data_IF_894955185897
#
_entry.id   IF_894955185897
#
_cell.length_a   1.000
_cell.length_b   1.000
_cell.length_c   1.000
_cell.angle_alpha   90.00
_cell.angle_beta   90.00
_cell.angle_gamma   90.00
#
_symmetry.space_group_name_H-M   'P 1'
#
loop_
_entity.id
_entity.type
_entity.pdbx_description
1 polymer ?
#
# COMPACT_ATOMS: atom_id res chain seq x y z
N UNK A 1 29.12 -10.33 -11.23
CA UNK A 1 29.94 -8.79 -10.84
C UNK A 1 29.30 -7.48 -11.29
N UNK A 2 27.93 -7.70 -12.01
CA UNK A 2 27.12 -5.94 -12.64
C UNK A 2 26.43 -5.76 -11.44
N UNK A 3 25.77 -6.85 -10.74
CA UNK A 3 25.03 -6.80 -9.46
C UNK A 3 25.43 -5.98 -8.42
N UNK A 4 27.15 -6.67 -8.18
CA UNK A 4 27.50 -5.92 -7.12
C UNK A 4 27.33 -3.97 -7.39
N UNK A 5 27.94 -3.89 -8.33
CA UNK A 5 27.85 -2.70 -9.16
C UNK A 5 26.55 -2.06 -8.66
N UNK A 6 25.51 -2.56 -9.41
CA UNK A 6 24.32 -1.74 -9.73
C UNK A 6 23.85 -1.95 -7.41
N UNK A 7 24.09 -2.48 -6.98
CA UNK A 7 23.72 -2.29 -5.47
C UNK A 7 24.91 -1.34 -4.62
N UNK A 8 26.06 -1.18 -5.51
CA UNK A 8 26.69 -0.07 -4.74
C UNK A 8 26.40 1.22 -5.34
N UNK A 9 26.09 1.46 -7.03
CA UNK A 9 25.53 2.56 -7.32
C UNK A 9 24.25 2.86 -6.59
N UNK A 10 23.25 1.69 -6.24
CA UNK A 10 21.87 2.11 -5.63
C UNK A 10 22.32 2.65 -4.07
N UNK A 11 23.57 2.04 -3.64
CA UNK A 11 23.74 2.70 -1.87
C UNK A 11 24.19 3.92 -2.35
N UNK A 12 24.61 4.08 -3.00
CA UNK A 12 25.59 5.80 -3.10
C UNK A 12 24.25 6.37 -3.57
N UNK A 13 23.50 6.35 -4.23
CA UNK A 13 22.39 7.20 -4.57
C UNK A 13 21.21 7.30 -3.57
N UNK A 14 21.04 6.59 -2.73
CA UNK A 14 20.39 6.47 -1.28
C UNK A 14 21.18 7.24 -0.35
N UNK A 15 22.27 7.31 -0.16
CA UNK A 15 23.37 8.37 0.59
C UNK A 15 23.32 9.95 -0.04
N UNK A 16 23.44 9.60 -0.96
CA UNK A 16 23.38 11.32 -1.71
C UNK A 16 21.62 12.17 -1.62
N UNK A 17 20.68 11.12 -1.75
CA UNK A 17 19.66 11.42 -2.35
C UNK A 17 18.86 11.56 -0.73
N UNK A 18 19.26 11.60 0.47
CA UNK A 18 18.36 11.71 1.60
C UNK A 18 18.77 12.76 2.17
N UNK A 19 18.44 13.92 3.07
CA UNK A 19 18.80 14.45 3.60
C UNK A 19 19.15 14.23 4.81
N UNK A 20 20.63 15.23 5.25
CA UNK A 20 20.82 14.80 7.19
C UNK A 20 21.89 13.52 7.04
N UNK A 21 22.35 13.41 8.79
CA UNK A 21 23.29 12.80 9.05
C UNK A 21 23.11 11.44 9.43
N UNK A 22 21.31 11.13 8.98
CA UNK A 22 21.12 9.73 9.27
C UNK A 22 21.45 8.51 8.77
N UNK A 23 21.29 7.28 9.18
CA UNK A 23 22.32 6.44 8.67
C UNK A 23 21.65 5.80 7.37
N UNK A 24 22.37 4.58 6.94
CA UNK A 24 21.42 3.97 5.58
C UNK A 24 20.18 3.38 5.82
N UNK A 25 20.40 2.62 7.15
CA UNK A 25 18.79 1.86 7.27
C UNK A 25 17.89 3.02 7.95
N UNK A 26 17.95 4.16 8.52
CA UNK A 26 17.30 5.36 8.28
C UNK A 26 16.62 5.63 7.93
N UNK A 27 16.98 5.70 6.15
CA UNK A 27 17.00 6.11 5.25
C UNK A 27 16.51 5.55 4.44
N UNK A 28 16.65 4.47 4.39
CA UNK A 28 15.89 2.63 3.59
C UNK A 28 14.30 2.72 3.97
N UNK A 29 14.33 2.88 5.86
CA UNK A 29 13.04 2.78 6.06
C UNK A 29 11.90 4.49 5.89
N UNK A 30 12.76 5.67 5.78
CA UNK A 30 11.83 6.43 5.52
C UNK A 30 11.54 6.27 3.88
N UNK A 31 12.70 5.60 3.07
CA UNK A 31 11.60 5.52 1.82
C UNK A 31 10.14 4.51 1.45
N UNK A 32 10.75 3.21 2.52
CA UNK A 32 9.20 2.34 2.16
C UNK A 32 8.70 2.83 3.26
N UNK A 33 8.48 3.84 4.38
CA UNK A 33 7.24 4.32 4.56
C UNK A 33 6.65 5.17 3.95
N UNK A 34 7.75 6.38 3.32
CA UNK A 34 7.11 6.59 1.82
C UNK A 34 6.25 5.64 0.64
N UNK A 35 6.26 4.71 0.08
CA UNK A 35 5.60 3.97 -0.59
C UNK A 35 5.08 3.40 0.13
N UNK A 36 4.42 3.01 1.17
CA UNK A 36 3.82 2.42 2.13
C UNK A 36 2.50 3.16 2.29
N UNK A 37 3.08 4.40 2.34
CA UNK A 37 1.81 5.72 2.24
C UNK A 37 1.16 6.02 1.11
N UNK A 38 1.96 6.33 0.07
CA UNK A 38 1.58 6.49 -1.34
C UNK A 38 0.98 5.10 -1.76
N UNK A 39 0.92 3.52 -1.56
CA UNK A 39 0.12 2.61 -2.09
C UNK A 39 -1.40 2.92 -0.92
N UNK A 40 -1.06 2.91 0.09
CA UNK A 40 -2.19 3.06 1.13
C UNK A 40 -3.16 4.28 0.70
N UNK A 41 -2.45 5.13 0.37
CA UNK A 41 -3.68 6.36 -0.41
C UNK A 41 -4.13 6.29 -1.68
N UNK A 42 -3.91 5.37 -2.70
CA UNK A 42 -4.47 4.88 -3.53
C UNK A 42 -5.48 3.97 -3.35
N UNK A 43 -5.17 2.98 -2.53
CA UNK A 43 -6.37 2.08 -2.21
C UNK A 43 -7.09 3.09 -1.64
N UNK A 44 -7.51 3.36 -0.54
CA UNK A 44 -8.44 4.58 -0.19
C UNK A 44 -8.88 5.09 -0.98
N UNK A 45 -8.64 5.28 -1.76
CA UNK A 45 -9.47 6.66 -2.62
C UNK A 45 -10.25 5.57 -3.76
N UNK A 46 -9.45 4.49 -4.12
CA UNK A 46 -10.38 3.96 -4.79
C UNK A 46 -11.52 2.97 -4.27
N UNK A 47 -11.41 2.75 -2.61
CA UNK A 47 -12.40 2.43 -1.32
C UNK A 47 -13.85 3.31 -1.51
N UNK A 48 -12.95 4.43 -1.25
CA UNK A 48 -13.90 5.67 -1.08
C UNK A 48 -14.72 6.03 -2.89
N UNK A 49 -14.01 5.70 -4.06
CA UNK A 49 -14.69 6.19 -4.72
C UNK A 49 -15.78 4.92 -5.11
N UNK A 50 -15.25 3.55 -4.69
CA UNK A 50 -16.44 2.53 -5.11
C UNK A 50 -17.58 2.67 -3.60
N UNK A 51 -17.40 3.18 -2.34
CA UNK A 51 -18.44 3.01 -1.87
C UNK A 51 -19.10 4.19 -2.09
N UNK A 52 -18.50 5.28 -2.66
CA UNK A 52 -19.59 6.25 -2.79
C UNK A 52 -20.35 6.23 -4.37
N UNK A 53 -20.04 5.06 -5.39
CA UNK A 53 -20.56 4.30 -6.46
C UNK A 53 -21.78 3.69 -5.83
N UNK A 54 -21.68 2.76 -5.34
CA UNK A 54 -22.90 1.95 -4.89
C UNK A 54 -23.25 2.04 -3.42
N UNK A 55 -22.80 3.07 -2.27
CA UNK A 55 -23.93 3.84 -1.59
C UNK A 55 -23.42 2.96 -0.38
N UNK A 56 -22.76 1.87 0.00
CA UNK A 56 -22.33 0.71 0.70
C UNK A 56 -20.89 0.59 1.07
N UNK A 57 -20.42 -0.24 1.89
CA UNK A 57 -18.93 -0.43 2.08
C UNK A 57 -18.86 -1.89 1.97
N UNK A 58 -17.33 -2.08 1.43
CA UNK A 58 -17.04 -3.54 0.48
C UNK A 58 -17.97 -4.86 1.22
N UNK A 59 -17.77 -4.35 2.84
CA UNK A 59 -18.50 -5.63 3.31
C UNK A 59 -19.76 -6.01 3.19
N UNK A 60 -20.57 -4.94 2.53
CA UNK A 60 -22.43 -4.96 2.55
C UNK A 60 -22.44 -4.62 0.93
N UNK A 61 -21.87 -4.49 0.68
CA UNK A 61 -21.79 -4.95 -1.24
C UNK A 61 -21.38 -6.96 -1.05
N UNK A 62 -20.86 -7.43 -0.91
CA UNK A 62 -20.22 -8.75 -0.51
C UNK A 62 -22.09 -9.39 0.21
N UNK A 63 -22.14 -8.99 1.44
CA UNK A 63 -23.14 -9.86 1.85
C UNK A 63 -24.76 -9.23 1.01
N UNK A 64 -24.33 -8.05 0.69
CA UNK A 64 -26.05 -8.01 0.10
C UNK A 64 -25.52 -8.71 -1.74
N UNK A 65 -24.96 -9.36 -1.81
CA UNK A 65 -24.51 -10.25 -3.24
C UNK A 65 -24.88 -9.23 -4.56
N UNK A 66 -24.45 -7.50 -4.50
CA UNK A 66 -24.62 -7.18 -5.75
C UNK A 66 -24.39 -7.58 -7.02
N UNK A 67 -23.22 -8.43 -6.91
CA UNK A 67 -23.16 -8.83 -8.18
C UNK A 67 -23.84 -9.69 -8.84
N UNK A 68 -24.42 -10.74 -7.92
CA UNK A 68 -25.72 -11.34 -8.46
C UNK A 68 -27.05 -10.96 -8.92
N UNK A 69 -27.28 -9.54 -7.87
CA UNK A 69 -28.35 -8.86 -8.35
C UNK A 69 -28.21 -8.10 -9.17
N UNK A 70 -27.31 -7.62 -10.06
CA UNK A 70 -26.82 -7.10 -11.20
C UNK A 70 -26.82 -8.30 -12.37
N UNK A 71 -26.93 -9.36 -12.37
CA UNK A 71 -26.50 -10.31 -13.60
C UNK A 71 -25.27 -10.32 -13.82
N UNK A 72 -24.38 -10.03 -13.04
CA UNK A 72 -22.81 -11.15 -13.12
C UNK A 72 -22.30 -9.62 -14.39
N UNK A 73 -22.81 -8.83 -14.49
CA UNK A 73 -22.50 -7.55 -15.46
C UNK A 73 -20.82 -7.43 -15.08
N UNK A 74 -19.96 -7.71 -16.56
CA UNK A 74 -18.61 -7.35 -16.42
C UNK A 74 -18.24 -6.17 -15.67
N UNK A 75 -19.05 -5.07 -15.82
CA UNK A 75 -18.65 -3.78 -15.07
C UNK A 75 -18.74 -3.95 -13.34
N UNK A 76 -19.71 -4.50 -13.16
CA UNK A 76 -19.89 -4.73 -11.48
C UNK A 76 -18.92 -5.22 -11.01
N UNK A 77 -18.72 -6.85 -11.73
CA UNK A 77 -17.20 -7.80 -11.16
C UNK A 77 -16.62 -7.35 -11.10
N UNK A 78 -16.23 -5.79 -12.26
CA UNK A 78 -14.43 -5.78 -12.38
C UNK A 78 -14.40 -4.58 -11.12
N UNK A 79 -15.91 -4.39 -10.86
CA UNK A 79 -15.76 -3.00 -9.45
C UNK A 79 -15.14 -4.02 -8.32
N UNK A 80 -16.18 -4.91 -7.96
CA UNK A 80 -16.27 -6.14 -6.82
C UNK A 80 -14.32 -6.31 -7.15
N UNK A 81 -13.66 -6.84 -8.19
CA UNK A 81 -12.26 -7.21 -8.00
C UNK A 81 -10.86 -6.00 -7.45
N UNK A 82 -11.77 -5.20 -7.86
CA UNK A 82 -10.68 -3.85 -7.91
C UNK A 82 -11.47 -3.60 -6.13
N UNK A 83 -12.12 -3.24 -5.86
CA UNK A 83 -12.57 -2.74 -4.59
C UNK A 83 -12.15 -4.17 -3.55
N UNK A 84 -12.12 -5.44 -3.93
CA UNK A 84 -11.45 -6.77 -2.99
C UNK A 84 -10.00 -5.84 -2.74
N UNK A 85 -9.16 -5.96 -4.10
CA UNK A 85 -7.68 -5.52 -4.49
C UNK A 85 -7.94 -4.39 -3.30
N UNK A 86 -8.26 -3.42 -3.65
CA UNK A 86 -7.97 -2.25 -2.65
C UNK A 86 -8.15 -2.17 -1.11
N UNK A 87 -9.38 -2.86 -0.35
CA UNK A 87 -9.37 -3.53 0.84
C UNK A 87 -8.60 -4.03 1.33
N UNK A 88 -8.19 -5.19 0.55
CA UNK A 88 -7.02 -5.95 1.21
C UNK A 88 -5.43 -5.50 1.29
N UNK A 89 -5.54 -4.72 0.12
CA UNK A 89 -3.96 -3.53 0.23
C UNK A 89 -3.88 -2.76 1.06
N UNK A 90 -5.40 -2.56 1.36
CA UNK A 90 -5.25 -1.19 2.73
C UNK A 90 -4.71 -1.58 3.89
N UNK A 91 -4.91 -3.39 4.01
CA UNK A 91 -4.51 -4.10 5.45
C UNK A 91 -3.20 -4.20 5.08
N UNK A 92 -2.80 -4.61 4.70
CA UNK A 92 -1.27 -4.76 3.91
C UNK A 92 -0.50 -3.97 4.27
N UNK A 93 -1.09 -2.35 3.69
CA UNK A 93 0.10 -1.61 4.06
C UNK A 93 -0.26 -0.76 5.40
N UNK A 94 -1.15 -0.76 6.03
CA UNK A 94 -1.57 -0.50 7.29
C UNK A 94 -0.92 -1.29 8.56
N UNK A 95 -0.76 -2.56 8.14
CA UNK A 95 0.40 -3.80 8.78
C UNK A 95 1.50 -3.52 8.51
N UNK A 96 2.05 -3.36 7.25
CA UNK A 96 3.35 -3.10 7.15
C UNK A 96 3.73 -1.80 7.62
N UNK A 97 3.06 -1.07 7.85
CA UNK A 97 3.07 0.22 8.47
C UNK A 97 3.41 0.60 9.75
N UNK A 98 3.13 -0.55 10.54
CA UNK A 98 2.70 -0.44 11.93
C UNK A 98 4.14 -1.63 12.40
N UNK A 99 4.86 -2.52 11.45
CA UNK A 99 5.48 -3.49 11.84
C UNK A 99 6.60 -2.88 11.54
N UNK A 100 6.82 -2.05 10.58
CA UNK A 100 8.37 -0.88 9.87
C UNK A 100 8.45 0.10 11.18
N UNK A 101 6.88 0.61 11.95
CA UNK A 101 7.46 0.89 13.08
C UNK A 101 7.81 0.37 14.41
N UNK A 102 7.41 -0.51 14.43
CA UNK A 102 7.69 -1.72 15.24
C UNK A 102 9.07 -1.67 15.69
N UNK A 103 9.67 -2.25 14.48
CA UNK A 103 11.11 -2.54 14.56
C UNK A 103 11.81 -1.31 14.68
N UNK A 104 11.50 -0.20 14.37
CA UNK A 104 12.53 1.31 14.26
C UNK A 104 12.91 0.61 15.90
N UNK A 105 11.33 1.11 16.84
CA UNK A 105 11.17 1.53 17.87
C UNK A 105 12.08 0.44 18.69
N UNK A 106 11.69 -1.10 18.33
CA UNK A 106 12.73 -1.89 19.08
C UNK A 106 14.09 -1.55 18.87
N UNK A 107 14.65 -1.11 17.56
CA UNK A 107 15.89 -1.28 17.67
C UNK A 107 16.67 -0.10 18.54
N UNK A 108 15.80 1.04 18.91
CA UNK A 108 15.98 2.15 19.62
C UNK A 108 15.92 1.79 21.06
N UNK A 109 15.57 0.76 22.10
CA UNK A 109 15.42 0.40 22.80
C UNK A 109 16.58 -0.89 23.80
#
# INVERSE_FOLDING_TARGET
MSETRLMESTLQFLEESLLGEQDLDTKIRLLLEAEYLRRLGRYRRLDRTLTQKYGMTFEEFMERRIVQQRGYSWDVEKDAMDWERAVDGMRTMERKLQELRESGNVQHS
#
